data_IF_689935847984
#
_entry.id   IF_689935847984
#
_cell.length_a   1.000
_cell.length_b   1.000
_cell.length_c   1.000
_cell.angle_alpha   90.00
_cell.angle_beta   90.00
_cell.angle_gamma   90.00
#
_symmetry.space_group_name_H-M   'P 1'
#
loop_
_entity.id
_entity.type
_entity.pdbx_description
1 polymer ?
#
# COMPACT_ATOMS: atom_id res chain seq x y z
N UNK A 1 -49.60 -39.60 -51.60
CA UNK A 1 -47.78 -39.88 -50.96
C UNK A 1 -46.83 -38.70 -51.07
N UNK A 2 -47.15 -37.68 -51.92
CA UNK A 2 -46.34 -36.65 -52.10
C UNK A 2 -46.25 -35.62 -50.60
N UNK A 3 -47.33 -35.45 -50.27
CA UNK A 3 -47.63 -34.54 -49.39
C UNK A 3 -47.11 -34.69 -47.82
N UNK A 4 -46.94 -35.86 -47.77
CA UNK A 4 -46.17 -36.31 -46.46
C UNK A 4 -44.65 -36.19 -46.40
N UNK A 5 -44.29 -36.45 -47.54
CA UNK A 5 -42.74 -35.86 -47.97
C UNK A 5 -42.10 -34.58 -48.17
N UNK A 6 -42.53 -33.76 -48.72
CA UNK A 6 -42.47 -32.39 -48.42
C UNK A 6 -43.20 -31.78 -46.64
N UNK A 7 -43.66 -32.26 -46.25
CA UNK A 7 -44.05 -31.99 -44.28
C UNK A 7 -42.80 -32.26 -43.89
N UNK A 8 -42.32 -33.53 -44.18
CA UNK A 8 -40.96 -33.76 -43.63
C UNK A 8 -39.89 -33.20 -43.70
N UNK A 9 -39.62 -32.60 -44.89
CA UNK A 9 -38.45 -31.78 -45.37
C UNK A 9 -38.48 -30.60 -44.84
N UNK A 10 -39.57 -30.16 -45.02
CA UNK A 10 -40.10 -29.04 -44.36
C UNK A 10 -39.47 -28.62 -42.71
N UNK A 11 -40.09 -29.44 -42.06
CA UNK A 11 -39.68 -29.79 -40.84
C UNK A 11 -37.99 -30.29 -40.46
N UNK A 12 -37.25 -30.84 -41.02
CA UNK A 12 -36.17 -30.42 -41.05
C UNK A 12 -35.44 -29.65 -41.25
N UNK A 13 -35.89 -29.29 -42.54
CA UNK A 13 -34.94 -27.41 -42.97
C UNK A 13 -35.22 -26.38 -41.66
N UNK A 14 -36.52 -26.62 -41.30
CA UNK A 14 -36.77 -25.84 -40.26
C UNK A 14 -35.88 -26.00 -38.69
N UNK A 15 -35.49 -27.28 -38.25
CA UNK A 15 -35.04 -27.72 -37.23
C UNK A 15 -33.34 -27.20 -37.60
N UNK A 16 -33.12 -27.54 -38.85
CA UNK A 16 -31.75 -27.25 -39.24
C UNK A 16 -31.67 -25.44 -38.68
N UNK A 17 -32.45 -24.54 -39.33
CA UNK A 17 -32.32 -23.00 -39.45
C UNK A 17 -32.20 -23.04 -37.62
N UNK A 18 -33.20 -23.30 -36.91
CA UNK A 18 -32.90 -23.49 -35.53
C UNK A 18 -31.75 -23.51 -34.49
N UNK A 19 -31.39 -24.92 -35.18
CA UNK A 19 -29.96 -24.85 -34.52
C UNK A 19 -28.48 -24.29 -35.05
N UNK A 20 -28.90 -23.72 -35.93
CA UNK A 20 -27.79 -22.80 -36.90
C UNK A 20 -27.85 -21.75 -35.74
N UNK A 21 -29.35 -20.99 -35.87
CA UNK A 21 -29.59 -19.43 -35.18
C UNK A 21 -29.05 -19.74 -33.62
N UNK A 22 -29.26 -20.95 -32.93
CA UNK A 22 -28.80 -21.08 -31.67
C UNK A 22 -27.14 -20.91 -31.17
N UNK A 23 -26.99 -21.59 -32.19
CA UNK A 23 -25.47 -22.18 -32.03
C UNK A 23 -24.69 -21.18 -32.60
N UNK A 24 -25.48 -20.07 -33.51
CA UNK A 24 -24.49 -18.77 -33.60
C UNK A 24 -24.78 -17.90 -32.83
N UNK A 25 -25.83 -17.82 -32.08
CA UNK A 25 -26.26 -16.96 -30.58
C UNK A 25 -25.38 -17.44 -29.88
N UNK A 26 -24.77 -18.12 -29.01
CA UNK A 26 -23.92 -19.25 -28.79
C UNK A 26 -22.12 -18.55 -28.74
N UNK A 27 -22.21 -18.95 -30.01
CA UNK A 27 -20.99 -18.73 -30.43
C UNK A 27 -20.82 -16.99 -30.26
N UNK A 28 -21.72 -16.10 -30.72
CA UNK A 28 -21.32 -14.88 -30.53
C UNK A 28 -20.78 -14.41 -29.48
N UNK A 29 -21.61 -15.08 -28.12
CA UNK A 29 -21.85 -14.86 -26.68
C UNK A 29 -20.59 -15.42 -26.19
N UNK A 30 -19.85 -16.38 -26.53
CA UNK A 30 -18.62 -16.97 -25.76
C UNK A 30 -17.44 -15.90 -26.45
N UNK A 31 -17.75 -15.56 -28.05
CA UNK A 31 -16.45 -14.58 -28.42
C UNK A 31 -16.64 -13.01 -28.17
N UNK A 32 -17.80 -12.32 -27.62
CA UNK A 32 -17.59 -11.46 -26.85
C UNK A 32 -17.47 -11.84 -25.12
N UNK A 33 -17.43 -12.52 -24.52
CA UNK A 33 -17.13 -13.19 -23.50
C UNK A 33 -15.45 -13.66 -23.20
N UNK A 34 -15.21 -14.17 -24.13
CA UNK A 34 -13.14 -14.31 -24.62
C UNK A 34 -12.62 -12.80 -24.75
N UNK A 35 -13.30 -12.16 -25.77
CA UNK A 35 -13.27 -10.35 -25.77
C UNK A 35 -12.41 -9.68 -24.53
N UNK A 36 -13.81 -9.25 -23.75
CA UNK A 36 -14.13 -8.94 -22.96
C UNK A 36 -13.03 -9.55 -22.00
N UNK A 37 -12.39 -10.92 -21.57
CA UNK A 37 -11.49 -11.70 -20.90
C UNK A 37 -9.96 -11.37 -21.28
N UNK A 38 -10.32 -11.04 -22.44
CA UNK A 38 -8.48 -10.85 -23.12
C UNK A 38 -8.59 -9.40 -22.82
N UNK A 39 -9.58 -8.40 -22.84
CA UNK A 39 -9.40 -6.69 -22.82
C UNK A 39 -8.65 -6.82 -21.02
N UNK A 40 -9.69 -7.69 -19.55
CA UNK A 40 -9.35 -7.55 -18.93
C UNK A 40 -8.18 -7.95 -18.40
N UNK A 41 -7.74 -9.30 -18.47
CA UNK A 41 -5.98 -9.94 -18.68
C UNK A 41 -5.01 -8.48 -18.92
N UNK A 42 -4.97 -8.06 -20.04
CA UNK A 42 -4.35 -7.24 -20.33
C UNK A 42 -4.21 -6.03 -20.06
N UNK A 43 -5.72 -5.22 -19.07
CA UNK A 43 -5.56 -4.21 -18.25
C UNK A 43 -4.61 -5.02 -17.17
N UNK A 44 -4.44 -5.73 -16.34
CA UNK A 44 -4.41 -6.46 -15.16
C UNK A 44 -2.80 -6.40 -15.66
N UNK A 45 -2.17 -7.22 -17.04
CA UNK A 45 -0.79 -7.00 -17.24
C UNK A 45 -0.02 -5.71 -17.28
N UNK A 46 -0.87 -5.37 -17.94
CA UNK A 46 -0.23 -3.19 -18.17
C UNK A 46 -0.09 -2.81 -16.68
N UNK A 47 -1.41 -3.36 -15.94
CA UNK A 47 -1.29 -2.38 -14.70
C UNK A 47 0.00 -3.08 -13.73
N UNK A 48 -0.11 -4.57 -13.56
CA UNK A 48 1.40 -5.24 -12.97
C UNK A 48 2.70 -4.79 -13.50
N UNK A 49 2.70 -5.01 -15.02
CA UNK A 49 4.35 -4.31 -15.38
C UNK A 49 4.62 -2.42 -15.43
N UNK A 50 3.65 -1.86 -15.03
CA UNK A 50 3.82 -0.43 -14.48
C UNK A 50 3.95 -0.39 -13.07
N UNK A 51 3.64 -1.13 -12.27
CA UNK A 51 4.11 -1.30 -11.00
C UNK A 51 5.57 -2.15 -10.53
N UNK A 52 6.07 -3.06 -11.26
CA UNK A 52 6.57 -3.91 -11.31
C UNK A 52 8.09 -3.54 -12.72
N UNK A 53 8.33 -2.06 -12.50
CA UNK A 53 9.09 -1.80 -13.75
C UNK A 53 10.47 -2.11 -12.96
N UNK A 54 11.74 -2.45 -14.14
CA UNK A 54 13.18 -2.52 -14.09
C UNK A 54 13.63 -1.81 -12.61
N UNK A 55 12.78 -0.69 -13.62
CA UNK A 55 13.55 0.47 -12.97
C UNK A 55 13.06 0.81 -11.52
N UNK A 56 12.19 0.55 -11.05
CA UNK A 56 11.67 0.81 -9.56
C UNK A 56 12.27 -0.31 -8.63
N UNK A 57 12.44 -2.02 -9.07
CA UNK A 57 13.55 -2.78 -8.98
C UNK A 57 14.58 -1.96 -8.14
N UNK A 58 15.23 -1.21 -9.28
CA UNK A 58 16.20 -0.88 -9.49
C UNK A 58 16.74 0.21 -8.04
N UNK A 59 15.47 0.95 -8.16
CA UNK A 59 15.26 2.02 -7.46
C UNK A 59 14.94 1.55 -5.70
N UNK A 60 14.51 0.65 -5.27
CA UNK A 60 13.92 0.15 -4.83
C UNK A 60 15.05 -0.88 -3.60
N UNK A 61 16.19 -1.40 -4.56
CA UNK A 61 17.34 -1.87 -4.10
C UNK A 61 18.27 -1.05 -3.52
N UNK A 62 18.88 0.42 -4.33
CA UNK A 62 19.30 1.46 -3.53
C UNK A 62 18.85 1.99 -2.61
N UNK A 63 17.58 1.79 -2.22
CA UNK A 63 16.66 2.73 -1.06
C UNK A 63 16.86 1.44 0.04
N UNK A 64 16.87 0.05 -0.22
CA UNK A 64 17.47 -1.09 0.22
C UNK A 64 18.96 -0.90 0.81
N UNK A 65 19.55 -0.10 0.17
CA UNK A 65 20.68 -0.71 0.46
C UNK A 65 21.46 0.64 1.09
N UNK A 66 20.88 1.91 1.04
CA UNK A 66 20.99 3.00 1.52
C UNK A 66 20.60 3.07 3.04
N UNK A 67 19.29 2.14 3.38
CA UNK A 67 18.38 1.70 4.99
C UNK A 67 19.49 0.88 5.34
N UNK A 68 20.22 -0.07 4.66
CA UNK A 68 21.35 -1.22 5.19
C UNK A 68 22.54 -0.25 5.67
N UNK A 69 23.15 0.32 4.99
CA UNK A 69 24.57 1.21 4.90
C UNK A 69 23.83 2.69 6.55
N UNK A 70 23.01 3.08 6.49
CA UNK A 70 22.79 3.93 7.56
C UNK A 70 21.93 3.51 8.89
N UNK A 71 21.95 2.11 9.14
CA UNK A 71 21.43 1.39 9.84
C UNK A 71 22.02 1.52 11.29
N UNK A 72 21.54 1.97 12.29
CA UNK A 72 21.60 2.52 13.49
C UNK A 72 21.86 1.12 14.29
N UNK A 73 22.56 1.54 15.34
CA UNK A 73 23.05 0.44 16.56
C UNK A 73 21.94 0.53 17.48
N UNK A 74 21.91 -0.33 18.04
CA UNK A 74 20.71 -0.10 19.27
C UNK A 74 20.93 1.03 20.51
N UNK A 75 21.93 1.25 20.87
CA UNK A 75 22.53 2.04 21.76
C UNK A 75 21.93 3.91 20.80
N UNK A 76 22.31 3.80 19.57
CA UNK A 76 21.80 5.29 18.99
C UNK A 76 20.34 4.99 18.85
N UNK A 77 19.67 4.05 18.51
CA UNK A 77 18.28 4.27 18.43
C UNK A 77 17.50 4.97 19.74
N UNK A 78 18.19 4.22 20.93
CA UNK A 78 18.06 4.48 21.84
C UNK A 78 18.39 5.90 22.48
N UNK A 79 19.33 6.47 22.50
CA UNK A 79 19.99 7.71 22.66
C UNK A 79 18.80 8.48 21.98
N UNK A 80 18.47 8.35 20.24
CA UNK A 80 17.84 9.27 19.74
C UNK A 80 16.46 9.52 20.23
N UNK A 81 16.02 8.29 20.81
CA UNK A 81 14.71 8.42 21.17
C UNK A 81 14.20 9.30 22.45
N UNK A 82 15.53 8.98 23.35
CA UNK A 82 15.61 9.87 24.79
C UNK A 82 16.42 10.93 24.11
N UNK A 83 16.43 11.74 23.72
CA UNK A 83 16.63 13.15 23.20
C UNK A 83 15.41 13.67 23.05
N UNK A 84 14.06 13.23 22.99
CA UNK A 84 13.03 13.68 22.75
C UNK A 84 12.57 13.99 23.63
N UNK A 85 12.65 13.41 24.74
CA UNK A 85 13.15 13.88 26.08
C UNK A 85 13.17 15.54 26.81
N UNK A 86 12.48 15.94 27.60
CA UNK A 86 11.29 15.65 27.97
C UNK A 86 10.11 16.03 27.75
N UNK A 87 10.03 17.00 25.82
CA UNK A 87 8.60 16.84 24.99
C UNK A 87 7.83 15.92 24.25
N UNK A 88 8.40 14.75 24.40
CA UNK A 88 8.19 13.96 24.05
C UNK A 88 8.02 12.39 24.71
N UNK A 89 7.50 11.55 24.99
CA UNK A 89 6.76 10.78 25.84
C UNK A 89 6.50 9.35 25.07
N UNK A 90 7.84 8.11 25.38
CA UNK A 90 7.40 7.11 24.26
C UNK A 90 6.54 6.41 25.16
N UNK A 91 5.66 5.99 24.30
CA UNK A 91 4.29 5.36 25.24
C UNK A 91 4.65 3.57 24.96
N UNK A 92 4.73 3.55 23.91
CA UNK A 92 5.22 1.90 23.57
C UNK A 92 6.49 1.54 22.64
N UNK A 93 7.16 0.53 22.83
CA UNK A 93 7.92 0.07 22.28
C UNK A 93 7.93 -1.41 21.91
N UNK A 94 7.81 -1.62 21.00
CA UNK A 94 8.23 -2.94 20.29
C UNK A 94 9.05 -3.61 19.18
N UNK A 95 9.57 -4.70 19.67
CA UNK A 95 10.99 -5.05 18.83
C UNK A 95 10.10 -6.18 17.63
N UNK A 96 11.17 -6.42 16.63
CA UNK A 96 10.57 -7.34 15.73
C UNK A 96 12.00 -8.19 15.18
N UNK A 97 12.69 -9.08 15.72
CA UNK A 97 13.62 -9.09 15.13
C UNK A 97 13.43 -10.26 13.73
N UNK A 98 14.39 -9.79 12.39
CA UNK A 98 14.53 -10.02 11.47
C UNK A 98 15.92 -11.22 11.18
N UNK A 99 16.10 -11.36 10.34
CA UNK A 99 17.04 -12.09 9.73
C UNK A 99 18.31 -11.19 9.48
N UNK A 100 18.40 -10.24 9.56
CA UNK A 100 19.39 -9.15 8.73
C UNK A 100 19.53 -8.08 10.10
N UNK A 101 18.07 -7.88 10.46
CA UNK A 101 18.10 -6.43 11.65
C UNK A 101 16.79 -7.39 12.59
N UNK A 102 16.92 -5.95 13.29
CA UNK A 102 16.04 -5.85 14.25
C UNK A 102 14.82 -4.69 13.98
N UNK A 103 13.56 -4.65 13.45
CA UNK A 103 12.75 -3.97 13.46
C UNK A 103 12.15 -3.41 14.80
N UNK A 104 12.61 -1.93 15.50
CA UNK A 104 12.18 -1.65 16.50
C UNK A 104 11.36 0.02 16.16
N UNK A 105 10.09 -0.51 16.59
CA UNK A 105 8.56 0.59 16.31
C UNK A 105 8.52 1.25 18.18
N UNK A 106 8.44 2.68 17.97
CA UNK A 106 8.07 3.25 18.94
C UNK A 106 6.84 4.10 18.43
N UNK A 107 6.02 3.97 19.56
CA UNK A 107 5.03 4.88 19.36
C UNK A 107 5.55 6.31 20.41
N UNK A 108 5.67 7.54 19.90
CA UNK A 108 5.71 8.73 20.88
C UNK A 108 4.74 9.57 20.89
N UNK A 109 4.45 10.24 22.13
CA UNK A 109 3.31 11.12 21.77
C UNK A 109 3.30 12.43 22.70
N UNK A 110 3.28 13.59 22.50
CA UNK A 110 3.44 14.85 22.94
C UNK A 110 1.90 15.02 23.48
N UNK A 111 1.54 15.66 24.41
CA UNK A 111 0.48 15.81 25.18
C UNK A 111 0.09 17.51 24.58
N UNK A 112 -1.09 18.20 25.25
CA UNK A 112 -1.35 19.46 24.76
C UNK A 112 -0.06 20.30 24.80
N UNK A 113 -0.04 21.23 23.99
CA UNK A 113 0.54 22.04 23.22
C UNK A 113 -0.03 23.35 22.59
N UNK A 114 0.15 24.49 22.53
CA UNK A 114 -0.15 25.57 22.05
C UNK A 114 -0.11 25.18 20.20
N UNK A 115 -0.54 25.74 19.04
CA UNK A 115 -0.27 25.74 17.65
C UNK A 115 0.88 26.68 17.73
N UNK A 116 1.67 27.47 18.53
CA UNK A 116 2.77 27.91 18.45
C UNK A 116 4.14 27.23 18.36
N UNK A 117 3.63 26.23 19.01
CA UNK A 117 4.68 24.70 19.04
C UNK A 117 5.01 23.78 17.69
N UNK A 118 4.02 24.30 16.76
CA UNK A 118 4.11 23.52 15.67
C UNK A 118 5.87 23.49 15.03
N UNK A 119 6.49 25.06 14.91
CA UNK A 119 7.50 25.00 14.22
C UNK A 119 8.84 23.85 14.99
N UNK A 120 8.78 23.38 16.46
CA UNK A 120 8.81 22.28 17.05
C UNK A 120 8.74 21.26 16.66
N UNK A 121 7.49 20.90 16.24
CA UNK A 121 7.22 19.49 15.48
C UNK A 121 7.81 19.01 14.28
N UNK A 122 7.95 20.44 13.04
CA UNK A 122 8.87 20.23 11.94
C UNK A 122 9.93 20.08 12.24
N UNK A 123 10.61 21.00 13.26
CA UNK A 123 12.51 20.56 13.52
C UNK A 123 12.80 19.17 14.10
N UNK A 124 11.88 18.44 14.59
CA UNK A 124 11.23 16.71 14.70
C UNK A 124 11.50 16.08 13.17
N UNK A 125 10.58 16.52 12.42
CA UNK A 125 10.85 15.79 11.48
C UNK A 125 11.54 16.06 10.38
N UNK A 126 12.19 17.66 10.00
CA UNK A 126 13.67 17.56 9.70
C UNK A 126 14.59 16.74 10.28
N UNK A 127 14.86 16.69 11.60
CA UNK A 127 15.78 15.65 12.06
C UNK A 127 15.33 14.09 11.57
N UNK A 128 14.30 13.50 12.02
CA UNK A 128 14.30 12.52 11.68
C UNK A 128 14.07 12.13 9.95
N UNK A 129 14.27 13.08 9.34
CA UNK A 129 14.47 13.40 7.41
C UNK A 129 15.68 12.69 7.10
N UNK A 130 16.95 13.06 8.13
CA UNK A 130 18.16 12.91 8.33
C UNK A 130 18.99 11.67 8.52
N UNK A 131 17.62 10.87 8.93
CA UNK A 131 18.01 9.44 9.45
C UNK A 131 17.11 8.24 8.66
N UNK A 132 18.29 7.79 7.22
CA UNK A 132 17.79 6.94 6.45
C UNK A 132 17.29 5.35 7.32
N UNK A 133 17.66 5.01 8.13
CA UNK A 133 17.30 4.15 8.54
C UNK A 133 16.16 3.93 9.66
N UNK A 134 15.23 5.34 9.90
CA UNK A 134 14.10 5.63 10.44
C UNK A 134 12.69 5.72 9.01
N UNK A 135 11.66 5.50 9.77
CA UNK A 135 10.67 5.89 8.89
C UNK A 135 9.67 6.39 9.75
N UNK A 136 8.90 7.04 9.34
CA UNK A 136 7.48 7.70 10.24
C UNK A 136 6.16 6.63 9.63
N UNK A 137 5.61 5.92 10.06
CA UNK A 137 4.80 4.87 9.53
C UNK A 137 3.41 6.24 10.01
N UNK A 138 2.68 6.20 11.04
CA UNK A 138 1.76 7.30 11.37
C UNK A 138 2.15 8.49 11.84
N UNK A 139 1.42 9.54 11.58
CA UNK A 139 0.95 10.99 12.52
C UNK A 139 -0.29 11.04 12.57
N UNK A 140 -0.91 11.09 14.08
CA UNK A 140 -1.85 11.49 14.26
C UNK A 140 -2.04 12.67 14.80
N UNK A 141 -2.62 13.79 14.63
CA UNK A 141 -2.52 15.94 15.68
C UNK A 141 -4.33 15.40 15.60
N UNK A 142 -4.47 15.79 17.06
CA UNK A 142 -5.51 15.79 17.53
C UNK A 142 -5.49 17.61 18.06
N UNK A 143 -6.63 17.90 17.66
CA UNK A 143 -6.80 19.59 18.07
C UNK A 143 -8.13 19.63 18.93
N UNK A 144 -8.02 20.74 19.74
CA UNK A 144 -9.21 21.24 20.81
C UNK A 144 -9.46 22.84 20.43
N UNK A 145 -10.15 23.39 20.98
CA UNK A 145 -10.68 24.54 20.84
C UNK A 145 -11.25 25.38 19.92
N UNK A 146 -11.95 26.20 19.74
CA UNK A 146 -12.19 27.44 18.72
C UNK A 146 -11.66 28.14 17.39
N UNK A 147 -11.92 28.36 16.54
CA UNK A 147 -11.77 28.82 15.32
C UNK A 147 -10.70 30.00 15.67
N UNK A 148 -10.55 30.59 16.87
CA UNK A 148 -9.26 31.60 17.64
C UNK A 148 -8.79 31.32 18.73
N UNK A 149 -8.84 29.89 19.02
CA UNK A 149 -7.79 29.23 20.35
C UNK A 149 -7.39 28.19 19.68
N UNK A 150 -7.25 27.91 18.68
CA UNK A 150 -7.02 26.57 18.18
C UNK A 150 -6.05 25.57 18.92
N UNK A 151 -5.50 24.31 20.04
CA UNK A 151 -4.36 23.71 20.44
C UNK A 151 -4.38 22.62 20.14
N UNK A 152 -3.31 22.10 19.72
CA UNK A 152 -3.11 20.56 19.85
C UNK A 152 -3.79 19.97 21.67
N UNK A 153 -4.54 18.76 21.49
CA UNK A 153 -4.50 18.65 22.48
C UNK A 153 -3.56 17.03 22.72
N UNK A 154 -3.32 16.66 21.42
CA UNK A 154 -2.45 15.61 21.53
C UNK A 154 -1.71 15.03 20.08
N UNK A 155 -0.19 14.65 20.15
CA UNK A 155 0.31 14.80 18.80
C UNK A 155 1.01 13.24 18.83
N UNK A 156 0.73 12.40 18.06
CA UNK A 156 1.37 11.24 18.46
C UNK A 156 1.78 10.59 16.99
N UNK A 157 3.10 10.08 17.21
CA UNK A 157 3.92 9.68 16.12
C UNK A 157 4.10 7.98 16.37
N UNK A 158 3.83 7.43 15.63
CA UNK A 158 4.64 6.01 15.30
C UNK A 158 5.66 5.75 14.31
N UNK A 159 7.12 5.34 14.82
CA UNK A 159 8.43 5.44 14.37
C UNK A 159 8.73 4.03 14.15
N UNK A 160 9.34 3.85 12.88
CA UNK A 160 10.04 2.23 13.16
C UNK A 160 11.57 2.78 12.59
N UNK A 161 12.16 2.35 13.44
CA UNK A 161 13.58 2.13 13.36
C UNK A 161 14.39 0.76 12.61
N UNK A 162 15.26 0.23 11.62
CA UNK A 162 15.86 -0.53 11.43
C UNK A 162 17.13 -0.57 12.06
N UNK A 163 17.07 -1.13 13.34
CA UNK A 163 18.81 -1.08 13.89
C UNK A 163 19.77 -2.89 13.68
N UNK A 164 21.01 -2.84 13.67
CA UNK A 164 21.88 -3.27 13.39
C UNK A 164 21.59 -4.82 14.77
N UNK A 165 21.86 -6.10 13.78
CA UNK A 165 21.59 -6.83 14.83
C UNK A 165 23.29 -6.92 15.96
N UNK A 166 23.00 -7.01 17.17
CA UNK A 166 24.29 -7.32 18.05
C UNK A 166 25.30 -8.00 17.24
N UNK A 167 26.71 -8.29 16.65
CA UNK A 167 27.40 -9.44 16.70
C UNK A 167 27.51 -10.24 18.04
#
# INVERSE_FOLDING_TARGET
MWTFSTVVAFLLCAGLVYYWYTTSKSNKAMVTRLNSSISNTRKSVNSLSGEYSDDKAEQARADADKIRSGMMTGQQADAFVSGLRPTWSVVARTETPTDEFIKRRYQIARGSAPVSAWPEVLSLFNRMKEIDSLAVDSVDIQTVGDSRKREFSRISLALTVYVKKPE
#
